data_IF_049495513223
#
_entry.id   IF_049495513223
#
_cell.length_a   1.000
_cell.length_b   1.000
_cell.length_c   1.000
_cell.angle_alpha   90.00
_cell.angle_beta   90.00
_cell.angle_gamma   90.00
#
_symmetry.space_group_name_H-M   'P 1'
#
loop_
_entity.id
_entity.type
_entity.pdbx_description
1 polymer ?
#
# COMPACT_ATOMS: atom_id res chain seq x y z
N UNK A 1 -18.90 -19.75 2.81
CA UNK A 1 -17.48 -19.82 3.15
C UNK A 1 -16.86 -18.52 2.45
N UNK A 2 -15.63 -18.35 3.42
CA UNK A 2 -15.23 -17.46 2.88
C UNK A 2 -14.30 -18.06 2.11
N UNK A 3 -13.63 -16.97 0.69
CA UNK A 3 -12.37 -17.32 0.37
C UNK A 3 -11.10 -17.40 0.91
N UNK A 4 -10.23 -18.39 0.25
CA UNK A 4 -9.00 -18.22 1.28
C UNK A 4 -8.40 -16.24 1.12
N UNK A 5 -8.71 -15.58 -0.08
CA UNK A 5 -8.35 -14.48 -0.02
C UNK A 5 -9.00 -13.14 0.68
N UNK A 6 -10.63 -13.58 1.18
CA UNK A 6 -11.22 -13.05 2.04
C UNK A 6 -10.25 -13.20 3.69
N UNK A 7 -9.72 -14.84 4.27
CA UNK A 7 -9.43 -15.00 5.29
C UNK A 7 -8.09 -14.26 5.43
N UNK A 8 -6.79 -14.25 4.43
CA UNK A 8 -5.42 -13.59 4.20
C UNK A 8 -6.11 -11.88 4.49
N UNK A 9 -7.02 -11.71 3.98
CA UNK A 9 -7.16 -10.00 3.96
C UNK A 9 -7.81 -9.50 5.17
N UNK A 10 -8.93 -10.51 5.64
CA UNK A 10 -9.37 -10.27 7.20
C UNK A 10 -7.92 -10.64 8.51
N UNK A 11 -7.49 -10.99 7.95
CA UNK A 11 -6.15 -11.23 8.78
C UNK A 11 -5.34 -10.42 8.56
N UNK A 12 -4.91 -9.72 7.29
CA UNK A 12 -3.93 -8.42 7.02
C UNK A 12 -4.98 -7.25 8.34
N UNK A 13 -5.86 -6.75 8.14
CA UNK A 13 -6.64 -5.66 7.87
C UNK A 13 -7.04 -5.81 9.89
N UNK A 14 -6.83 -7.10 10.71
CA UNK A 14 -6.48 -7.17 12.16
C UNK A 14 -5.26 -6.79 12.22
N UNK A 15 -5.04 -5.43 12.74
CA UNK A 15 -4.05 -5.03 13.15
C UNK A 15 -2.96 -5.49 14.30
N UNK A 16 -3.87 -6.59 15.30
CA UNK A 16 -3.61 -7.09 16.21
C UNK A 16 -3.21 -8.44 16.23
N UNK A 17 -3.14 -9.12 14.67
CA UNK A 17 -2.98 -10.44 14.74
C UNK A 17 -1.35 -10.43 14.36
N UNK A 18 -0.24 -11.05 15.30
CA UNK A 18 0.69 -10.96 14.51
C UNK A 18 1.07 -11.73 12.92
N UNK A 19 1.89 -11.19 12.07
CA UNK A 19 2.03 -11.44 11.11
C UNK A 19 3.22 -11.48 11.13
N UNK A 20 3.84 -12.73 10.00
CA UNK A 20 5.82 -12.66 9.97
C UNK A 20 5.73 -13.81 8.70
N UNK A 21 4.95 -14.02 7.93
CA UNK A 21 4.72 -14.28 6.35
C UNK A 21 4.93 -13.26 5.53
N UNK A 22 5.72 -13.54 4.94
CA UNK A 22 6.39 -11.92 3.62
C UNK A 22 4.92 -11.85 3.51
N UNK A 23 4.02 -12.66 2.36
CA UNK A 23 3.00 -12.09 1.51
C UNK A 23 1.51 -11.63 2.61
N UNK A 24 1.15 -11.53 3.87
CA UNK A 24 0.71 -11.43 4.74
C UNK A 24 1.36 -10.13 5.33
N UNK A 25 2.38 -10.05 5.65
CA UNK A 25 2.53 -8.78 6.24
C UNK A 25 2.50 -7.73 4.58
N UNK A 26 2.87 -8.04 3.55
CA UNK A 26 2.58 -7.19 2.09
C UNK A 26 1.20 -7.13 2.63
N UNK A 27 0.57 -7.80 2.44
CA UNK A 27 -1.21 -7.08 2.44
C UNK A 27 -1.53 -6.38 3.45
N UNK A 28 -1.10 -6.47 4.45
CA UNK A 28 -1.29 -5.66 5.96
C UNK A 28 -0.86 -4.39 5.27
N UNK A 29 0.53 -3.77 4.93
CA UNK A 29 0.52 -2.74 4.21
C UNK A 29 0.61 -2.14 3.24
N UNK A 30 0.12 -2.44 2.10
CA UNK A 30 -1.18 -2.37 1.13
C UNK A 30 -2.59 -2.14 1.61
N UNK A 31 -3.12 -2.50 2.54
CA UNK A 31 -4.39 -2.33 3.31
C UNK A 31 -4.13 -1.40 4.03
N UNK A 32 -3.60 -0.99 5.03
CA UNK A 32 -2.92 0.17 5.60
C UNK A 32 -3.23 1.37 4.59
N UNK A 33 -2.60 1.33 3.53
CA UNK A 33 -1.96 2.45 2.69
C UNK A 33 -3.03 2.84 2.38
N UNK A 34 -3.82 1.74 1.21
CA UNK A 34 -4.77 2.27 0.83
C UNK A 34 -5.86 2.61 1.58
N UNK A 35 -6.25 2.16 2.54
CA UNK A 35 -6.91 2.93 3.35
C UNK A 35 -6.63 4.19 4.08
N UNK A 36 -5.88 4.80 3.74
CA UNK A 36 -5.15 6.02 3.87
C UNK A 36 -5.66 6.62 3.31
N UNK A 37 -5.39 6.05 1.24
CA UNK A 37 -5.99 6.79 -0.11
C UNK A 37 -7.26 6.88 0.33
N UNK A 38 -7.61 5.80 0.53
CA UNK A 38 -9.66 6.33 0.55
C UNK A 38 -10.47 7.03 1.41
N UNK A 39 -9.51 7.44 2.85
CA UNK A 39 -9.80 8.70 3.62
C UNK A 39 -9.57 9.81 3.60
N UNK A 40 -8.26 9.77 2.51
CA UNK A 40 -7.60 11.27 2.03
C UNK A 40 -7.31 11.33 1.01
N UNK A 41 -7.34 10.58 0.00
CA UNK A 41 -6.37 11.25 -1.06
C UNK A 41 -5.19 10.26 -0.84
N UNK A 42 -4.32 10.25 -2.19
CA UNK A 42 -3.25 9.54 -2.06
C UNK A 42 -1.96 10.74 -1.90
N UNK A 43 -1.78 11.63 -1.69
CA UNK A 43 -0.96 12.48 -1.18
C UNK A 43 -0.82 12.75 0.21
N UNK A 44 -2.56 12.39 0.65
CA UNK A 44 -2.43 12.68 2.42
C UNK A 44 -1.80 11.36 2.77
N UNK A 45 -2.03 10.14 1.90
CA UNK A 45 -1.62 8.63 2.55
C UNK A 45 0.11 9.22 2.29
N UNK A 46 0.40 9.24 1.18
CA UNK A 46 2.29 9.54 1.24
C UNK A 46 2.66 10.66 2.35
N UNK A 47 2.26 11.50 2.85
CA UNK A 47 2.37 12.46 3.82
C UNK A 47 2.63 11.82 5.19
N UNK A 48 1.27 11.02 5.86
CA UNK A 48 1.01 10.36 6.72
C UNK A 48 1.88 9.16 6.48
N UNK A 49 2.61 8.49 5.40
CA UNK A 49 3.42 7.63 6.03
C UNK A 49 4.93 7.81 5.38
N UNK A 50 5.07 9.26 5.20
CA UNK A 50 6.61 9.46 5.42
C UNK A 50 7.65 9.35 6.48
N UNK A 51 6.47 9.93 7.63
CA UNK A 51 7.28 9.48 8.96
C UNK A 51 6.35 8.68 9.62
N UNK A 52 5.81 7.59 9.59
CA UNK A 52 5.69 6.76 10.12
C UNK A 52 6.38 5.18 10.15
N UNK A 53 6.60 5.19 11.11
CA UNK A 53 7.69 4.17 11.71
C UNK A 53 7.13 2.44 11.48
N UNK A 54 6.21 2.56 11.82
CA UNK A 54 5.25 1.05 11.30
C UNK A 54 4.86 0.94 9.75
N UNK A 55 4.46 1.36 9.09
CA UNK A 55 4.18 1.37 7.65
C UNK A 55 4.82 2.73 6.72
N UNK A 56 6.26 2.63 6.72
CA UNK A 56 6.79 3.41 6.35
C UNK A 56 6.57 2.65 4.47
N UNK A 57 6.75 4.45 3.45
CA UNK A 57 6.51 4.36 2.33
C UNK A 57 7.23 3.49 1.29
N UNK A 58 8.65 3.01 1.94
CA UNK A 58 9.41 1.79 1.30
C UNK A 58 8.78 0.96 1.26
N UNK A 59 8.51 0.29 2.68
CA UNK A 59 8.08 -0.64 3.20
C UNK A 59 6.34 -1.15 2.40
N UNK A 60 5.86 -0.48 2.36
CA UNK A 60 4.30 0.03 2.07
C UNK A 60 4.43 -0.44 0.10
N UNK A 61 5.73 0.29 -0.27
CA UNK A 61 5.72 -0.05 -1.96
C UNK A 61 6.29 -1.49 -2.30
N UNK A 62 7.32 -2.06 -1.55
CA UNK A 62 7.80 -3.53 -1.61
C UNK A 62 6.40 -4.39 -1.31
N UNK A 63 5.42 -3.56 -0.43
CA UNK A 63 4.02 -4.62 -0.39
C UNK A 63 3.54 -4.86 -1.55
N UNK A 64 3.40 -3.66 -2.64
CA UNK A 64 2.91 -3.64 -4.04
C UNK A 64 3.67 -4.90 -5.01
N UNK A 65 4.90 -4.19 -4.66
CA UNK A 65 5.82 -5.39 -5.42
C UNK A 65 5.72 -6.72 -5.14
N UNK A 66 5.49 -7.14 -3.95
CA UNK A 66 4.84 -8.25 -3.51
C UNK A 66 3.65 -9.19 -4.10
N UNK A 67 2.88 -8.21 -4.18
CA UNK A 67 1.60 -8.81 -5.14
C UNK A 67 1.84 -8.56 -6.02
N UNK A 68 2.70 -8.47 -6.84
CA UNK A 68 3.23 -8.06 -8.78
C UNK A 68 1.94 -6.75 -8.81
N UNK A 69 2.27 -5.64 -8.28
CA UNK A 69 1.61 -4.32 -8.42
C UNK A 69 2.88 -2.82 -9.01
N UNK A 70 3.37 -3.79 -9.61
CA UNK A 70 4.33 -2.70 -9.66
C UNK A 70 4.51 -1.30 -10.27
N UNK A 71 3.27 -0.89 -10.85
CA UNK A 71 2.80 0.32 -11.60
C UNK A 71 2.21 1.31 -10.18
N UNK A 72 1.78 0.73 -9.36
CA UNK A 72 1.84 1.12 -8.25
C UNK A 72 2.66 1.16 -6.95
N UNK A 73 3.80 0.85 -6.71
CA UNK A 73 4.95 0.48 -6.12
C UNK A 73 5.56 1.64 -6.90
N UNK A 74 5.65 1.81 -7.74
CA UNK A 74 6.66 3.52 -8.98
C UNK A 74 5.89 4.33 -8.68
N UNK A 75 4.77 4.57 -8.74
CA UNK A 75 3.84 5.63 -7.97
C UNK A 75 3.98 5.83 -6.91
N UNK A 76 3.59 4.88 -5.89
CA UNK A 76 4.51 5.63 -4.34
C UNK A 76 6.11 5.65 -4.18
N UNK A 77 6.70 5.06 -4.93
CA UNK A 77 7.92 6.10 -4.94
C UNK A 77 8.41 6.64 -5.24
N UNK A 78 8.06 7.96 -6.60
CA UNK A 78 7.63 8.68 -7.15
C UNK A 78 7.42 9.34 -6.65
N UNK A 79 5.70 9.23 -5.82
CA UNK A 79 4.99 10.61 -4.81
C UNK A 79 6.00 10.24 -3.69
N UNK A 80 6.45 9.69 -3.03
CA UNK A 80 7.67 10.05 -2.06
C UNK A 80 8.87 10.69 -2.43
N UNK A 81 9.21 10.91 -3.50
CA UNK A 81 10.56 11.55 -3.95
C UNK A 81 9.89 12.68 -4.34
N UNK A 82 8.77 13.20 -4.41
CA UNK A 82 8.13 14.37 -5.08
C UNK A 82 7.48 15.33 -3.38
N UNK A 83 6.99 14.71 -2.47
CA UNK A 83 7.06 14.83 -1.00
C UNK A 83 8.62 15.44 -0.65
N UNK A 84 8.93 14.62 -0.21
CA UNK A 84 10.50 15.29 -0.10
C UNK A 84 11.20 16.30 -0.43
N UNK A 85 10.64 15.95 -1.98
CA UNK A 85 11.49 17.44 -2.50
C UNK A 85 10.34 18.71 -2.31
N UNK A 86 9.30 18.40 -2.37
CA UNK A 86 8.44 19.52 -1.59
C UNK A 86 8.65 20.22 -0.29
N UNK A 87 8.54 18.98 0.92
CA UNK A 87 8.62 19.25 2.28
C UNK A 87 9.64 20.53 2.57
N UNK A 88 10.97 20.70 2.00
CA UNK A 88 11.74 22.10 2.74
C UNK A 88 11.59 22.99 1.88
N UNK A 89 10.62 23.32 1.05
CA UNK A 89 9.77 24.40 0.47
C UNK A 89 9.19 25.46 1.02
N UNK A 90 8.33 24.95 2.13
CA UNK A 90 7.80 25.93 2.68
C UNK A 90 6.74 26.65 2.26
N UNK A 91 6.30 26.29 0.90
CA UNK A 91 4.86 26.76 -0.08
C UNK A 91 4.28 26.62 -0.16
N UNK A 92 2.95 26.73 0.27
CA UNK A 92 1.89 26.54 -0.10
C UNK A 92 1.31 25.78 -1.34
N UNK A 93 1.94 27.08 -2.26
CA UNK A 93 0.94 26.81 -3.77
C UNK A 93 2.54 25.55 -4.72
N UNK A 94 3.30 25.45 -4.00
CA UNK A 94 4.08 24.52 -4.65
C UNK A 94 3.85 23.04 -4.39
N UNK A 95 3.19 23.09 -2.77
CA UNK A 95 2.40 22.10 -2.43
C UNK A 95 1.03 20.99 -2.92
N UNK A 96 0.60 22.46 -3.62
CA UNK A 96 -1.03 21.62 -4.59
C UNK A 96 0.00 21.43 -5.76
N UNK A 97 0.51 21.72 -6.54
CA UNK A 97 1.00 21.67 -7.87
C UNK A 97 1.96 20.37 -7.70
N UNK A 98 2.19 19.51 -6.67
CA UNK A 98 3.34 18.52 -6.03
C UNK A 98 2.21 17.77 -6.22
N UNK A 99 1.09 17.62 -5.32
CA UNK A 99 -0.35 16.67 -5.18
C UNK A 99 -1.08 16.71 -6.48
N UNK A 100 -0.93 17.72 -7.21
CA UNK A 100 -1.73 17.53 -8.67
C UNK A 100 -0.80 16.73 -9.92
N UNK A 101 0.39 16.56 -9.53
CA UNK A 101 1.04 15.80 -10.47
C UNK A 101 0.89 14.41 -10.30
N UNK A 102 0.69 13.90 -8.53
CA UNK A 102 1.28 12.58 -8.65
C UNK A 102 -0.04 11.84 -8.45
N UNK A 103 -1.64 12.29 -7.63
CA UNK A 103 -2.69 12.14 -7.39
C UNK A 103 -2.98 11.36 -8.59
N UNK A 104 -3.46 11.26 -9.87
CA UNK A 104 -4.03 10.58 -10.80
C UNK A 104 -2.83 9.63 -10.58
N UNK A 105 -1.98 9.46 -10.48
CA UNK A 105 -0.98 7.83 -10.19
C UNK A 105 -1.44 6.96 -9.98
N UNK A 106 -2.30 7.02 -8.38
CA UNK A 106 -3.09 5.69 -8.01
C UNK A 106 -4.66 5.44 -7.88
N UNK A 107 -4.19 4.42 -8.90
CA UNK A 107 -5.50 4.20 -9.60
C UNK A 107 -6.13 2.56 -9.54
N UNK A 108 -5.47 2.11 -8.21
CA UNK A 108 -6.26 0.49 -8.06
C UNK A 108 -7.46 1.19 -7.16
N UNK A 109 -8.43 -0.17 -6.89
CA UNK A 109 -9.37 -0.38 -6.15
C UNK A 109 -9.21 -1.47 -5.31
N UNK A 110 -10.14 -1.60 -4.25
CA UNK A 110 -10.02 -2.81 -3.36
C UNK A 110 -10.38 -4.40 -4.37
N UNK A 111 -11.18 -4.64 -5.14
CA UNK A 111 -11.27 -5.67 -6.16
C UNK A 111 -9.78 -6.05 -7.00
N UNK A 112 -9.09 -4.65 -7.07
CA UNK A 112 -7.28 -5.16 -8.03
C UNK A 112 -6.77 -5.44 -6.56
N UNK A 113 -6.76 -5.39 -5.18
CA UNK A 113 -5.72 -5.25 -4.55
C UNK A 113 -6.11 -7.01 -4.08
N UNK A 114 -7.44 -7.29 -4.37
CA UNK A 114 -7.85 -8.77 -4.20
C UNK A 114 -7.82 -9.90 -4.73
N UNK A 115 -8.06 -9.55 -6.01
CA UNK A 115 -7.26 -10.19 -7.43
C UNK A 115 -5.71 -10.22 -7.57
N UNK A 116 -4.74 -9.55 -7.04
CA UNK A 116 -3.67 -9.42 -6.69
C UNK A 116 -3.36 -10.12 -5.30
N UNK A 117 -3.91 -10.41 -4.43
CA UNK A 117 -3.97 -11.50 -3.16
C UNK A 117 -4.27 -12.74 -4.01
N UNK A 118 -4.87 -12.87 -4.54
CA UNK A 118 -5.29 -14.39 -5.23
C UNK A 118 -4.21 -14.76 -6.17
N UNK A 119 -3.86 -13.92 -7.00
CA UNK A 119 -3.06 -14.21 -7.96
C UNK A 119 -1.67 -14.90 -7.04
N UNK A 120 -1.29 -14.22 -6.19
CA UNK A 120 -0.01 -14.30 -5.37
C UNK A 120 0.27 -15.48 -4.78
N UNK A 121 -0.91 -15.72 -4.17
CA UNK A 121 -1.59 -17.19 -3.34
C UNK A 121 -1.43 -18.27 -4.13
N UNK A 122 -1.63 -18.17 -5.42
CA UNK A 122 -1.95 -19.35 -6.49
C UNK A 122 -0.50 -19.78 -6.92
N UNK A 123 0.12 -18.49 -7.05
CA UNK A 123 1.83 -19.18 -7.63
C UNK A 123 2.66 -19.30 -6.41
N UNK A 124 2.69 -18.60 -5.04
CA UNK A 124 3.54 -18.39 -4.35
C UNK A 124 2.54 -18.51 -2.87
N UNK A 125 2.31 -20.00 -2.70
CA UNK A 125 1.38 -20.05 -1.22
C UNK A 125 1.86 -20.26 -0.09
N UNK A 126 3.36 -20.82 -0.58
CA UNK A 126 4.67 -20.48 0.80
C UNK A 126 4.76 -19.16 1.63
N UNK A 127 4.12 -17.72 0.84
CA UNK A 127 3.93 -16.59 1.44
C UNK A 127 3.22 -16.27 1.93
N UNK A 128 2.24 -16.93 2.39
CA UNK A 128 0.93 -16.69 3.25
C UNK A 128 0.92 -17.87 4.52
N UNK A 129 -0.15 -17.50 5.64
CA UNK A 129 -0.50 -18.31 6.30
C UNK A 129 -1.75 -19.15 6.13
N UNK A 130 -1.10 -20.71 6.20
CA UNK A 130 -2.72 -21.61 5.79
C UNK A 130 -3.77 -20.86 6.28
N UNK A 131 -4.74 -21.17 4.86
CA UNK A 131 -6.43 -20.48 5.05
C UNK A 131 -6.61 -21.85 4.60
N UNK A 132 -8.12 -21.86 5.38
CA UNK A 132 -8.97 -23.38 5.95
C UNK A 132 -9.74 -23.54 4.67
#
# INVERSE_FOLDING_TARGET
MSSASDEIWNRAADLDEPLSLPGDLAVRRVLTFHATVQGGGFWNAIESHSADEEFPLDAVADGYRTLGLEPTAEAVDRAAAEYDETAGIGDDDAWGEAEERVTEEYRIEDEDIAAAVERTLAQEPELFAPTD
#
